data_IF_465067861330
#
_entry.id   IF_465067861330
#
_cell.length_a   1.000
_cell.length_b   1.000
_cell.length_c   1.000
_cell.angle_alpha   90.00
_cell.angle_beta   90.00
_cell.angle_gamma   90.00
#
_symmetry.space_group_name_H-M   'P 1'
#
loop_
_entity.id
_entity.type
_entity.pdbx_description
1 polymer ?
#
# COMPACT_ATOMS: atom_id res chain seq x y z
N UNK A 1 -23.24 -13.62 -69.70
CA UNK A 1 -22.25 -13.76 -68.40
C UNK A 1 -20.94 -13.88 -69.56
N UNK A 2 -20.15 -12.93 -69.32
CA UNK A 2 -18.66 -12.91 -69.33
C UNK A 2 -18.47 -11.49 -68.83
N UNK A 3 -17.36 -11.48 -67.85
CA UNK A 3 -17.03 -9.98 -66.89
C UNK A 3 -15.02 -10.23 -67.33
N UNK A 4 -14.83 -8.86 -67.58
CA UNK A 4 -13.47 -8.29 -67.37
C UNK A 4 -13.10 -6.90 -67.76
N UNK A 5 -13.06 -6.04 -66.89
CA UNK A 5 -12.72 -5.30 -65.74
C UNK A 5 -11.28 -4.37 -66.51
N UNK A 6 -11.89 -3.28 -67.05
CA UNK A 6 -11.51 -2.16 -66.57
C UNK A 6 -9.52 -1.86 -65.84
N UNK A 7 -8.96 -2.58 -66.24
CA UNK A 7 -7.29 -3.13 -66.00
C UNK A 7 -6.31 -2.30 -67.13
N UNK A 8 -6.57 -1.65 -67.73
CA UNK A 8 -5.72 -1.15 -69.23
C UNK A 8 -5.86 0.22 -69.46
N UNK A 9 -6.66 1.07 -68.54
CA UNK A 9 -6.45 2.20 -68.88
C UNK A 9 -5.67 3.78 -68.30
N UNK A 10 -4.39 3.13 -67.35
CA UNK A 10 -3.34 3.24 -66.72
C UNK A 10 -2.18 3.12 -67.85
N UNK A 11 -2.07 3.67 -68.88
CA UNK A 11 -1.00 4.33 -69.47
C UNK A 11 -0.79 5.38 -70.43
N UNK A 12 0.06 6.63 -70.43
CA UNK A 12 0.15 7.47 -70.95
C UNK A 12 -1.24 8.75 -71.25
N UNK A 13 -1.22 9.96 -70.10
CA UNK A 13 -1.51 11.11 -70.92
C UNK A 13 -1.00 11.74 -69.85
N UNK A 14 0.78 12.01 -69.89
CA UNK A 14 1.61 12.97 -68.99
C UNK A 14 2.10 14.35 -69.43
N UNK A 15 2.01 15.18 -68.76
CA UNK A 15 2.71 16.92 -69.32
C UNK A 15 2.46 17.71 -70.72
N UNK A 16 1.55 18.24 -70.68
CA UNK A 16 1.72 19.70 -71.30
C UNK A 16 0.32 20.78 -70.80
N UNK A 17 -0.06 20.78 -69.74
CA UNK A 17 -1.24 21.52 -69.49
C UNK A 17 -0.86 22.65 -67.94
N UNK A 18 0.27 23.03 -68.41
CA UNK A 18 1.47 24.53 -67.58
C UNK A 18 0.92 25.54 -68.42
N UNK A 19 0.20 26.77 -67.59
CA UNK A 19 0.60 28.17 -67.25
C UNK A 19 -0.72 28.60 -67.56
N UNK A 20 -0.72 29.32 -66.02
CA UNK A 20 -1.61 30.54 -65.86
C UNK A 20 -3.02 30.66 -65.82
N UNK A 21 -3.72 30.84 -64.37
CA UNK A 21 -3.50 31.68 -63.23
C UNK A 21 -4.07 32.89 -63.76
N UNK A 22 -5.77 33.21 -62.99
CA UNK A 22 -6.62 33.68 -62.61
C UNK A 22 -7.41 33.62 -61.73
N UNK A 23 -7.83 33.30 -60.42
CA UNK A 23 -8.69 32.89 -59.55
C UNK A 23 -10.23 32.86 -60.07
N UNK A 24 -11.35 32.51 -59.41
CA UNK A 24 -11.79 33.16 -58.57
C UNK A 24 -11.55 31.09 -57.19
N UNK A 25 -11.73 31.81 -55.66
CA UNK A 25 -12.46 31.25 -54.64
C UNK A 25 -12.88 30.03 -54.02
N UNK A 26 -12.23 29.66 -53.12
CA UNK A 26 -12.64 28.90 -51.58
C UNK A 26 -12.17 28.46 -50.61
N UNK A 27 -12.72 29.00 -49.29
CA UNK A 27 -12.42 28.04 -48.43
C UNK A 27 -10.77 27.38 -47.33
N UNK A 28 -10.76 27.61 -46.02
CA UNK A 28 -9.94 27.38 -45.61
C UNK A 28 -8.99 27.66 -44.84
N UNK A 29 -9.16 28.65 -43.57
CA UNK A 29 -8.46 28.89 -42.34
C UNK A 29 -8.17 27.84 -41.20
N UNK A 30 -6.97 26.86 -41.19
CA UNK A 30 -6.53 26.11 -40.52
C UNK A 30 -6.17 27.08 -39.08
N UNK A 31 -7.17 26.73 -37.58
CA UNK A 31 -6.86 27.29 -36.74
C UNK A 31 -5.56 26.52 -36.14
N UNK A 32 -4.29 27.11 -35.82
CA UNK A 32 -3.11 26.48 -35.19
C UNK A 32 -2.68 26.65 -33.79
N UNK A 33 -3.77 25.34 -33.46
CA UNK A 33 -3.30 25.21 -31.89
C UNK A 33 -1.86 25.36 -31.21
N UNK A 34 -1.92 26.70 -30.34
CA UNK A 34 0.03 26.31 -29.97
C UNK A 34 -0.19 25.69 -28.28
N UNK A 35 0.07 25.01 -28.39
CA UNK A 35 0.85 23.46 -27.30
C UNK A 35 2.01 24.33 -26.33
N UNK A 36 1.91 25.69 -27.02
CA UNK A 36 3.29 25.79 -25.79
C UNK A 36 2.74 27.10 -24.81
N UNK A 37 1.29 27.33 -24.67
CA UNK A 37 0.91 27.61 -23.31
C UNK A 37 0.61 27.01 -22.32
N UNK A 38 0.23 25.90 -22.36
CA UNK A 38 0.15 24.81 -21.58
C UNK A 38 0.97 23.89 -21.23
N UNK A 39 1.90 23.81 -21.73
CA UNK A 39 3.06 23.52 -21.18
C UNK A 39 4.00 24.37 -20.09
N UNK A 40 3.80 25.78 -19.84
CA UNK A 40 4.28 26.45 -19.18
C UNK A 40 3.53 26.76 -18.03
N UNK A 41 2.06 26.76 -18.14
CA UNK A 41 1.37 27.23 -16.69
C UNK A 41 1.25 25.55 -15.59
N UNK A 42 1.52 24.40 -16.69
CA UNK A 42 1.74 23.16 -16.05
C UNK A 42 3.33 22.93 -15.06
N UNK A 43 4.18 23.34 -15.49
CA UNK A 43 5.30 23.56 -14.78
C UNK A 43 5.60 24.94 -14.02
N UNK A 44 4.80 25.85 -13.94
CA UNK A 44 4.73 26.61 -12.48
C UNK A 44 3.69 25.91 -11.67
N UNK A 45 2.91 25.19 -11.97
CA UNK A 45 2.08 24.31 -11.17
C UNK A 45 2.51 23.41 -10.43
N UNK A 46 3.54 22.78 -11.38
CA UNK A 46 4.49 21.72 -10.56
C UNK A 46 6.08 22.13 -9.75
N UNK A 47 6.18 23.94 -9.89
CA UNK A 47 7.12 24.29 -9.00
C UNK A 47 6.48 24.64 -7.63
N UNK A 48 4.88 25.17 -8.13
CA UNK A 48 4.58 25.08 -6.69
C UNK A 48 4.13 24.35 -5.94
N UNK A 49 3.39 22.98 -6.67
CA UNK A 49 3.71 21.49 -5.81
C UNK A 49 4.55 21.68 -4.97
N UNK A 50 6.27 21.52 -5.92
CA UNK A 50 7.22 20.96 -5.24
C UNK A 50 7.62 22.28 -3.74
N UNK A 51 7.48 23.38 -4.23
CA UNK A 51 7.97 24.26 -3.00
C UNK A 51 6.65 24.49 -1.81
N UNK A 52 5.28 23.83 -2.01
CA UNK A 52 4.73 23.58 -0.99
C UNK A 52 4.98 22.03 0.07
N UNK A 53 5.83 21.22 -0.93
CA UNK A 53 6.04 19.22 -0.14
C UNK A 53 7.25 20.12 0.20
N UNK A 54 8.48 21.02 -0.34
CA UNK A 54 9.62 21.18 0.15
C UNK A 54 9.22 22.25 1.34
N UNK A 55 8.57 23.22 1.52
CA UNK A 55 8.42 24.12 2.60
C UNK A 55 7.56 23.26 4.06
N UNK A 56 7.02 22.07 3.41
CA UNK A 56 6.95 21.35 4.63
C UNK A 56 7.77 20.58 5.41
N UNK A 57 8.75 20.41 4.73
CA UNK A 57 10.09 19.82 5.63
C UNK A 57 10.73 21.07 6.08
N UNK A 58 10.39 21.79 6.58
CA UNK A 58 11.11 22.77 7.06
C UNK A 58 10.60 23.56 7.89
N UNK A 59 8.93 23.36 8.07
CA UNK A 59 8.40 23.76 9.69
C UNK A 59 8.67 22.68 10.58
N UNK A 60 8.68 21.49 10.46
CA UNK A 60 8.80 20.28 11.17
C UNK A 60 9.72 19.45 10.96
N UNK A 61 11.35 19.89 11.88
CA UNK A 61 12.04 18.81 11.71
C UNK A 61 11.54 17.63 12.51
N UNK A 62 11.61 16.27 12.00
CA UNK A 62 11.54 15.22 12.95
C UNK A 62 12.30 14.86 14.08
N UNK A 63 11.60 14.68 15.07
CA UNK A 63 12.37 14.74 16.24
C UNK A 63 13.91 13.27 16.08
N UNK A 64 13.06 12.89 15.02
CA UNK A 64 13.87 10.95 14.61
C UNK A 64 13.98 11.50 13.00
N UNK A 65 15.46 11.24 13.20
CA UNK A 65 16.23 10.65 11.25
C UNK A 65 14.93 9.36 10.97
N UNK A 66 14.59 9.45 9.65
CA UNK A 66 13.93 8.78 9.26
C UNK A 66 14.61 7.37 8.87
N UNK A 67 13.72 6.12 9.07
CA UNK A 67 13.51 4.83 8.91
C UNK A 67 13.60 5.06 7.06
N UNK A 68 14.49 4.30 6.38
CA UNK A 68 14.86 4.91 4.71
C UNK A 68 14.60 3.37 4.06
N UNK A 69 13.90 3.18 3.66
CA UNK A 69 14.07 1.47 2.52
C UNK A 69 15.43 1.85 1.75
N UNK A 70 16.17 0.93 1.83
CA UNK A 70 17.28 0.98 0.71
C UNK A 70 16.98 0.07 -0.30
N UNK A 71 16.63 -1.36 -0.54
CA UNK A 71 16.16 -1.97 -1.45
C UNK A 71 14.59 -2.95 -1.30
N UNK A 72 13.85 -2.59 -2.48
CA UNK A 72 12.88 -3.52 -2.15
C UNK A 72 12.76 -4.80 -2.19
N UNK A 73 12.23 -5.60 -1.90
CA UNK A 73 12.04 -6.88 -1.80
C UNK A 73 11.95 -7.80 -3.10
N UNK A 74 12.82 -8.78 -4.00
CA UNK A 74 12.57 -9.00 -5.07
C UNK A 74 11.08 -9.56 -5.69
N UNK A 75 10.63 -10.04 -4.76
CA UNK A 75 9.35 -10.85 -4.89
C UNK A 75 8.43 -9.63 -4.56
N UNK A 76 8.09 -9.08 -4.30
CA UNK A 76 6.94 -7.85 -3.90
C UNK A 76 6.35 -7.65 -4.50
N UNK A 77 5.20 -7.21 -4.97
CA UNK A 77 3.91 -7.71 -3.91
C UNK A 77 3.74 -9.22 -3.78
N UNK A 78 4.04 -10.26 -4.94
CA UNK A 78 3.64 -11.34 -4.88
C UNK A 78 3.89 -12.47 -4.66
N UNK A 79 5.19 -12.11 -3.67
CA UNK A 79 5.83 -13.64 -3.33
C UNK A 79 5.29 -13.99 -2.34
N UNK A 80 5.65 -15.33 -2.03
CA UNK A 80 5.04 -16.24 -0.30
C UNK A 80 5.53 -14.91 0.56
N UNK A 81 4.33 -14.84 1.83
CA UNK A 81 4.40 -14.26 2.83
C UNK A 81 5.60 -14.91 3.82
N UNK A 82 6.79 -13.35 4.23
CA UNK A 82 7.74 -13.70 4.71
C UNK A 82 7.08 -13.51 6.13
N UNK A 83 7.92 -14.07 6.99
CA UNK A 83 7.75 -14.28 8.53
C UNK A 83 8.94 -14.70 9.43
N UNK A 84 8.75 -14.80 10.79
CA UNK A 84 9.16 -15.41 11.90
C UNK A 84 8.75 -15.35 12.77
N UNK A 85 9.18 -16.34 14.17
CA UNK A 85 8.14 -16.18 15.18
C UNK A 85 9.71 -15.69 16.21
N UNK A 86 8.88 -14.76 17.36
CA UNK A 86 10.22 -14.34 18.64
C UNK A 86 8.78 -14.13 19.57
N UNK A 87 9.10 -14.62 21.08
CA UNK A 87 8.75 -14.60 21.80
C UNK A 87 7.03 -14.61 22.14
N UNK A 88 6.73 -15.96 21.19
CA UNK A 88 5.26 -16.43 21.32
C UNK A 88 4.70 -15.92 20.26
N UNK A 89 5.10 -14.88 19.55
CA UNK A 89 4.47 -13.85 18.45
C UNK A 89 5.10 -14.38 17.26
N UNK A 90 3.92 -13.89 16.25
CA UNK A 90 4.69 -13.98 14.72
C UNK A 90 4.56 -13.15 14.74
N UNK A 91 6.04 -12.44 13.45
CA UNK A 91 6.06 -11.15 12.87
C UNK A 91 6.33 -11.44 11.22
N UNK A 92 5.42 -10.39 10.40
CA UNK A 92 5.66 -10.60 9.04
C UNK A 92 6.63 -9.13 8.67
N UNK A 93 7.48 -10.02 7.74
CA UNK A 93 8.56 -9.09 7.57
C UNK A 93 8.22 -7.62 6.52
N UNK A 94 7.60 -6.35 6.52
CA UNK A 94 7.17 -5.29 5.79
C UNK A 94 7.89 -5.52 4.56
N UNK A 95 6.99 -5.07 3.63
CA UNK A 95 7.07 -5.17 2.31
C UNK A 95 7.92 -6.36 1.40
N UNK A 96 7.30 -7.55 2.30
CA UNK A 96 7.78 -8.71 2.01
C UNK A 96 9.08 -8.90 2.12
N UNK A 97 9.94 -8.26 2.99
CA UNK A 97 11.49 -8.63 3.13
C UNK A 97 12.11 -7.64 2.94
N UNK A 98 11.72 -6.14 2.40
CA UNK A 98 12.26 -4.87 1.77
C UNK A 98 13.51 -4.81 2.87
N UNK A 99 14.88 -3.95 2.38
CA UNK A 99 16.09 -3.70 3.35
C UNK A 99 15.72 -2.27 3.68
N UNK A 100 15.75 -1.90 4.95
CA UNK A 100 15.97 -0.58 5.56
C UNK A 100 17.17 -0.04 6.38
N UNK A 101 17.93 0.82 5.87
CA UNK A 101 18.81 1.62 6.93
C UNK A 101 18.11 1.98 7.88
N UNK A 102 18.42 1.79 8.86
CA UNK A 102 17.69 1.80 11.01
C UNK A 102 18.72 2.75 11.06
N UNK A 103 18.81 4.08 11.69
CA UNK A 103 19.49 5.16 12.64
C UNK A 103 20.40 4.31 13.48
N UNK A 104 21.25 4.28 13.74
CA UNK A 104 21.76 3.77 14.78
C UNK A 104 21.49 4.03 16.62
N UNK A 105 20.74 5.50 16.77
CA UNK A 105 20.11 5.81 17.67
C UNK A 105 18.89 5.07 18.10
N UNK A 106 18.42 4.27 16.92
CA UNK A 106 16.84 4.05 16.95
C UNK A 106 16.80 2.29 16.81
N UNK A 107 18.18 1.57 16.91
CA UNK A 107 18.36 0.76 17.46
C UNK A 107 18.42 0.50 18.97
N UNK A 108 17.84 -0.35 19.84
CA UNK A 108 18.00 -0.72 20.83
C UNK A 108 19.21 -2.11 21.31
N UNK A 109 18.34 -3.61 22.33
CA UNK A 109 19.36 -4.27 22.54
C UNK A 109 19.19 -5.26 21.31
N UNK A 110 19.86 -6.25 21.18
CA UNK A 110 19.89 -7.62 20.92
C UNK A 110 19.24 -9.05 21.58
N UNK A 111 17.92 -8.88 20.44
CA UNK A 111 17.05 -10.36 21.13
C UNK A 111 17.25 -11.42 20.90
N UNK A 112 18.04 -11.99 20.14
CA UNK A 112 18.21 -13.15 19.82
C UNK A 112 18.55 -13.37 18.00
N UNK A 113 18.82 -14.31 17.22
CA UNK A 113 19.15 -14.80 16.15
C UNK A 113 18.32 -15.49 15.55
N UNK A 114 17.94 -15.10 14.39
CA UNK A 114 16.72 -16.20 13.58
C UNK A 114 18.11 -17.68 13.22
N UNK A 115 17.41 -18.93 13.59
CA UNK A 115 18.30 -20.17 14.32
C UNK A 115 17.82 -21.38 13.76
N UNK A 116 16.25 -21.14 13.49
CA UNK A 116 15.53 -21.96 13.35
C UNK A 116 14.55 -21.82 11.58
N UNK A 117 15.36 -23.00 10.65
CA UNK A 117 14.68 -22.41 8.95
C UNK A 117 13.29 -23.16 9.16
N UNK A 118 11.95 -22.39 9.06
CA UNK A 118 11.12 -22.53 8.40
C UNK A 118 10.53 -23.13 7.12
N UNK A 119 11.39 -23.13 6.28
CA UNK A 119 11.25 -23.01 4.62
C UNK A 119 11.87 -24.60 4.87
N UNK A 120 12.97 -25.15 5.54
CA UNK A 120 13.84 -26.41 5.44
C UNK A 120 13.11 -27.53 5.78
N UNK A 121 12.08 -26.99 6.95
CA UNK A 121 11.33 -28.11 8.00
C UNK A 121 9.89 -27.54 8.60
N UNK A 122 9.08 -27.08 7.99
CA UNK A 122 7.79 -26.60 8.63
C UNK A 122 7.37 -27.54 9.87
N UNK A 123 7.09 -28.49 9.81
CA UNK A 123 6.42 -28.99 10.77
C UNK A 123 7.15 -28.99 11.76
N UNK A 124 8.63 -29.11 11.75
CA UNK A 124 9.19 -29.07 12.92
C UNK A 124 9.85 -27.98 13.65
N UNK A 125 9.75 -26.96 12.30
CA UNK A 125 10.12 -25.65 13.28
C UNK A 125 9.16 -24.19 13.35
N UNK A 126 8.16 -24.53 13.01
CA UNK A 126 6.66 -23.37 12.17
C UNK A 126 6.40 -23.01 13.78
N UNK A 127 6.28 -23.74 15.00
CA UNK A 127 6.02 -23.27 16.47
C UNK A 127 7.32 -23.36 17.23
N UNK A 128 8.63 -23.30 16.76
CA UNK A 128 9.76 -22.79 17.61
C UNK A 128 10.08 -20.89 17.83
N UNK A 129 10.18 -21.16 18.94
CA UNK A 129 11.31 -19.37 18.62
C UNK A 129 11.88 -19.06 18.09
N UNK A 130 12.28 -17.78 17.76
CA UNK A 130 13.89 -17.60 16.40
C UNK A 130 13.65 -18.56 15.47
N UNK A 131 12.92 -18.89 15.11
CA UNK A 131 12.25 -19.30 13.56
C UNK A 131 12.19 -18.24 12.54
N UNK A 132 12.22 -19.00 11.58
CA UNK A 132 11.87 -17.58 10.17
C UNK A 132 11.67 -18.35 8.98
N UNK A 133 10.66 -17.72 8.00
CA UNK A 133 11.18 -18.15 6.50
C UNK A 133 12.10 -17.03 6.05
N UNK A 134 12.89 -15.87 5.90
CA UNK A 134 13.43 -15.08 5.94
C UNK A 134 14.83 -14.58 6.60
N UNK A 135 15.78 -14.21 6.22
CA UNK A 135 16.90 -13.84 6.93
C UNK A 135 17.25 -14.46 7.98
N UNK A 136 17.82 -15.61 7.61
CA UNK A 136 17.68 -17.06 8.46
C UNK A 136 19.87 -16.48 9.19
N UNK A 137 20.00 -16.94 10.07
CA UNK A 137 21.25 -16.01 10.62
C UNK A 137 21.25 -14.80 11.21
N UNK A 138 20.32 -13.84 10.49
CA UNK A 138 20.03 -12.46 11.08
C UNK A 138 19.47 -12.51 13.00
N UNK A 139 20.42 -11.19 13.62
CA UNK A 139 19.81 -11.06 14.36
C UNK A 139 18.98 -10.06 14.86
N UNK A 140 17.74 -10.69 15.33
CA UNK A 140 16.88 -9.46 15.78
C UNK A 140 17.02 -8.51 17.20
N UNK A 141 17.11 -7.33 16.84
CA UNK A 141 17.00 -5.96 17.45
C UNK A 141 15.77 -5.51 17.85
N UNK A 142 15.72 -4.17 19.09
CA UNK A 142 15.00 -3.57 19.30
C UNK A 142 14.68 -2.39 18.30
N UNK A 143 13.65 -1.98 18.82
CA UNK A 143 13.24 -0.18 17.82
C UNK A 143 12.79 0.08 18.83
N UNK A 144 13.48 1.11 19.25
CA UNK A 144 13.71 2.05 20.85
C UNK A 144 12.77 2.93 20.77
N UNK A 145 11.60 3.06 19.49
CA UNK A 145 10.46 3.98 19.68
C UNK A 145 9.07 3.07 19.29
N UNK A 146 9.29 1.74 19.62
CA UNK A 146 8.38 0.43 19.38
C UNK A 146 8.11 -0.32 20.95
N UNK A 147 7.02 -1.03 21.02
CA UNK A 147 7.32 -1.78 21.62
C UNK A 147 7.81 -3.36 21.14
N UNK A 148 8.56 -4.30 21.55
CA UNK A 148 8.99 -5.29 21.03
C UNK A 148 8.00 -6.00 20.19
N UNK A 149 6.76 -6.74 21.24
CA UNK A 149 5.68 -7.37 20.76
C UNK A 149 5.07 -6.55 19.27
N UNK A 150 5.31 -5.15 18.90
CA UNK A 150 4.69 -4.95 18.53
C UNK A 150 5.62 -4.93 16.68
N UNK A 151 6.78 -4.26 17.22
CA UNK A 151 8.02 -3.86 15.79
C UNK A 151 9.46 -4.11 16.31
N UNK A 152 10.08 -5.02 15.60
CA UNK A 152 11.27 -5.38 15.38
C UNK A 152 11.89 -5.10 14.88
N UNK A 153 13.74 -4.63 14.64
CA UNK A 153 14.29 -4.93 13.02
C UNK A 153 15.31 -6.57 13.21
N UNK A 154 15.65 -7.31 12.02
CA UNK A 154 16.38 -8.22 11.69
C UNK A 154 17.56 -7.95 11.06
N UNK A 155 18.43 -8.10 11.43
CA UNK A 155 20.07 -8.03 10.51
C UNK A 155 19.88 -8.46 9.05
N UNK A 156 19.90 -8.21 7.93
CA UNK A 156 20.06 -8.59 7.24
C UNK A 156 20.73 -7.77 5.66
N UNK A 157 21.38 -8.58 4.95
CA UNK A 157 22.11 -7.82 3.87
C UNK A 157 23.09 -6.73 3.84
N UNK A 158 23.44 -6.09 4.72
CA UNK A 158 24.36 -4.41 5.31
C UNK A 158 23.16 -3.74 5.71
N UNK A 159 21.85 -3.97 6.04
CA UNK A 159 20.83 -3.63 6.79
C UNK A 159 20.07 -4.04 7.77
N UNK A 160 18.22 -3.94 7.58
CA UNK A 160 17.38 -4.43 8.53
C UNK A 160 16.19 -4.45 7.36
N UNK A 161 16.00 -5.90 7.91
CA UNK A 161 14.22 -5.70 7.41
C UNK A 161 13.74 -5.62 8.86
N UNK A 162 12.76 -4.97 8.59
CA UNK A 162 11.41 -4.23 9.58
C UNK A 162 10.74 -5.85 9.61
N UNK A 163 10.32 -6.17 10.86
CA UNK A 163 9.08 -7.50 11.19
C UNK A 163 8.04 -6.77 12.23
N UNK A 164 7.21 -7.45 11.95
CA UNK A 164 5.67 -6.65 12.53
C UNK A 164 4.75 -7.57 13.21
N UNK A 165 4.65 -7.75 13.62
CA UNK A 165 3.63 -8.96 14.70
C UNK A 165 2.37 -8.81 14.27
N UNK A 166 1.99 -10.11 14.28
CA UNK A 166 0.53 -10.27 13.33
C UNK A 166 -0.34 -10.97 13.99
N UNK A 167 -0.04 -12.38 14.80
CA UNK A 167 -0.97 -13.05 15.74
C UNK A 167 0.26 -13.63 16.75
N UNK A 168 -0.21 -14.49 17.75
CA UNK A 168 0.14 -15.17 18.69
C UNK A 168 0.69 -16.61 17.56
N UNK A 169 1.82 -17.23 18.33
CA UNK A 169 1.80 -18.72 17.53
C UNK A 169 1.33 -19.52 17.83
N UNK A 170 0.45 -19.73 19.01
CA UNK A 170 -0.32 -20.39 19.47
C UNK A 170 -2.13 -20.51 18.72
N UNK A 171 -1.98 -19.60 17.95
CA UNK A 171 -2.95 -19.12 17.10
C UNK A 171 -4.45 -18.09 18.14
N UNK A 172 -3.99 -17.40 19.29
CA UNK A 172 -4.88 -16.55 19.72
C UNK A 172 -4.84 -15.54 18.94
N UNK A 173 -6.08 -14.63 19.19
CA UNK A 173 -6.32 -13.47 18.41
C UNK A 173 -5.99 -12.41 19.40
N UNK A 174 -5.33 -11.07 18.61
CA UNK A 174 -4.53 -10.14 19.01
C UNK A 174 -5.74 -9.81 19.74
N UNK A 175 -5.54 -8.73 20.97
CA UNK A 175 -6.94 -7.83 21.52
C UNK A 175 -6.34 -6.39 20.62
N UNK A 176 -7.48 -6.01 19.85
CA UNK A 176 -6.76 -4.31 18.93
C UNK A 176 -6.33 -3.54 20.39
N UNK A 177 -7.11 -3.35 21.19
CA UNK A 177 -7.08 -2.22 21.95
C UNK A 177 -5.62 -2.30 22.50
N UNK A 178 -5.23 -3.15 23.50
CA UNK A 178 -3.74 -3.30 24.28
C UNK A 178 -2.74 -3.44 22.62
N UNK A 179 -2.60 -4.00 21.34
CA UNK A 179 -2.28 -3.99 20.31
C UNK A 179 -2.28 -2.91 19.80
N UNK A 180 -3.29 -1.97 19.37
CA UNK A 180 -2.83 -0.20 19.14
C UNK A 180 -2.00 0.88 20.19
N UNK A 181 -2.41 0.20 21.64
CA UNK A 181 -1.78 0.71 22.72
C UNK A 181 -0.01 0.39 22.18
N UNK A 182 0.63 -0.75 22.01
CA UNK A 182 1.93 -1.64 21.94
C UNK A 182 2.08 -0.57 20.73
N UNK A 183 1.60 -0.19 19.35
CA UNK A 183 2.36 0.34 18.31
C UNK A 183 2.05 1.72 18.53
N UNK A 184 1.65 1.97 19.62
CA UNK A 184 2.05 3.66 19.95
C UNK A 184 0.40 4.74 19.23
N UNK A 185 -0.61 4.01 18.71
CA UNK A 185 -1.11 4.22 17.86
C UNK A 185 -2.59 5.19 18.83
N UNK A 186 -2.99 6.53 18.44
CA UNK A 186 -2.95 7.05 17.16
C UNK A 186 -1.92 7.87 17.54
N UNK A 187 -0.36 8.32 18.45
CA UNK A 187 0.42 9.44 18.26
C UNK A 187 1.40 9.71 17.86
N UNK A 188 1.62 8.40 16.89
CA UNK A 188 2.83 8.16 15.86
C UNK A 188 1.97 8.12 14.42
N UNK A 189 0.85 8.07 14.15
CA UNK A 189 0.31 8.26 12.76
C UNK A 189 0.66 9.75 12.39
N UNK A 190 0.73 9.58 11.19
CA UNK A 190 1.04 11.00 10.28
C UNK A 190 -0.40 11.38 9.79
N UNK A 191 -0.49 10.34 9.00
CA UNK A 191 -2.24 10.27 8.04
C UNK A 191 -2.41 9.07 8.00
N UNK A 192 -3.89 8.87 7.70
CA UNK A 192 -4.55 7.78 7.68
C UNK A 192 -4.98 7.77 6.03
N UNK A 193 -4.61 7.03 5.31
CA UNK A 193 -4.79 7.19 4.00
C UNK A 193 -5.80 5.41 3.24
N UNK A 194 -6.82 5.73 2.27
CA UNK A 194 -7.54 4.65 2.02
C UNK A 194 -7.40 4.40 0.82
N UNK A 195 -6.84 3.45 0.18
CA UNK A 195 -6.67 2.63 -0.97
C UNK A 195 -7.95 1.64 -1.60
N UNK A 196 -7.93 1.18 -2.80
CA UNK A 196 -8.53 0.38 -3.62
C UNK A 196 -7.87 -1.33 -2.75
N UNK A 197 -8.60 -2.38 -2.36
CA UNK A 197 -8.06 -3.84 -2.22
C UNK A 197 -6.76 -4.54 -2.40
N UNK A 198 -6.29 -3.55 -3.98
CA UNK A 198 -4.60 -4.05 -4.11
C UNK A 198 -3.46 -3.08 -3.63
N UNK A 199 -4.19 -1.76 -2.89
CA UNK A 199 -3.37 -0.75 -2.56
C UNK A 199 -2.63 -0.29 -3.36
N UNK A 200 -3.13 -0.07 -4.85
CA UNK A 200 -2.71 0.44 -5.99
C UNK A 200 -3.07 1.81 -6.26
N UNK A 201 -4.23 2.59 -5.74
CA UNK A 201 -5.00 3.39 -5.77
C UNK A 201 -5.07 4.22 -4.57
N UNK A 202 -4.52 5.53 -4.27
CA UNK A 202 -5.13 6.23 -3.51
C UNK A 202 -6.84 6.72 -3.61
N UNK A 203 -7.79 6.59 -3.05
CA UNK A 203 -9.24 6.86 -3.31
C UNK A 203 -9.76 8.27 -2.34
N UNK A 204 -9.07 8.00 -1.08
CA UNK A 204 -9.10 8.65 0.05
C UNK A 204 -8.40 9.28 1.05
N UNK A 205 -8.21 9.79 1.68
CA UNK A 205 -7.18 10.19 3.08
C UNK A 205 -8.39 10.91 3.98
N UNK A 206 -8.28 9.87 5.50
CA UNK A 206 -9.26 10.20 6.55
C UNK A 206 -8.80 12.15 6.82
N UNK A 207 -9.89 13.19 7.02
CA UNK A 207 -9.30 14.28 8.36
C UNK A 207 -8.73 13.92 9.40
N UNK A 208 -7.52 14.70 9.48
CA UNK A 208 -6.53 14.79 10.37
C UNK A 208 -7.43 15.13 11.72
N UNK A 209 -8.46 15.78 12.05
CA UNK A 209 -9.41 15.66 13.05
C UNK A 209 -10.29 14.59 13.46
N UNK A 210 -10.22 13.73 12.55
CA UNK A 210 -11.06 12.86 12.72
C UNK A 210 -10.06 11.23 13.18
N UNK A 211 -8.80 11.28 13.16
CA UNK A 211 -7.92 10.43 13.02
C UNK A 211 -7.86 9.75 14.93
N UNK A 212 -8.03 10.52 15.63
CA UNK A 212 -8.01 10.03 17.00
C UNK A 212 -9.03 9.15 16.97
N UNK A 213 -10.61 9.75 16.39
CA UNK A 213 -11.70 8.90 16.69
C UNK A 213 -11.74 7.80 15.98
N UNK A 214 -11.27 8.14 14.74
CA UNK A 214 -10.90 6.52 14.00
C UNK A 214 -10.34 5.19 14.39
N UNK A 215 -9.18 5.74 15.13
CA UNK A 215 -8.06 4.93 15.65
C UNK A 215 -8.44 4.29 16.56
N UNK A 216 -9.41 5.41 17.65
CA UNK A 216 -9.92 4.63 19.03
C UNK A 216 -11.12 4.01 18.46
N UNK A 217 -11.34 4.02 17.61
CA UNK A 217 -13.03 2.95 17.13
C UNK A 217 -12.62 1.97 16.73
N UNK A 218 -11.59 1.87 16.10
CA UNK A 218 -10.62 0.50 15.71
C UNK A 218 -10.16 -0.54 16.79
N UNK A 219 -9.96 0.20 18.12
CA UNK A 219 -9.04 -0.56 19.08
C UNK A 219 -10.31 -1.24 19.57
N UNK A 220 -12.17 -0.54 19.74
CA UNK A 220 -12.83 -1.44 20.55
C UNK A 220 -12.99 -2.65 19.63
N UNK A 221 -12.30 -2.81 18.37
CA UNK A 221 -12.82 -4.20 17.62
C UNK A 221 -12.78 -5.42 18.17
N UNK A 222 -13.58 -6.50 17.92
CA UNK A 222 -13.55 -7.60 18.72
C UNK A 222 -13.26 -8.69 17.67
N UNK A 223 -12.59 -10.07 18.23
CA UNK A 223 -12.56 -11.12 17.35
C UNK A 223 -13.78 -11.33 17.06
N UNK A 224 -13.43 -11.83 15.58
CA UNK A 224 -14.68 -12.00 14.98
C UNK A 224 -15.38 -13.62 14.72
N UNK A 225 -16.20 -14.78 15.37
CA UNK A 225 -16.50 -15.25 15.02
C UNK A 225 -17.50 -15.46 13.72
N UNK A 226 -16.97 -16.20 12.44
CA UNK A 226 -17.44 -16.20 11.80
C UNK A 226 -17.83 -17.40 10.86
N UNK A 227 -19.23 -17.31 10.63
CA UNK A 227 -19.99 -18.39 9.68
C UNK A 227 -19.12 -18.73 8.05
N UNK A 228 -19.51 -19.44 8.04
CA UNK A 228 -18.85 -19.98 6.56
C UNK A 228 -20.00 -18.73 5.71
N UNK A 229 -21.25 -18.90 5.96
CA UNK A 229 -21.42 -17.46 4.90
C UNK A 229 -21.16 -15.98 4.68
N UNK A 230 -20.92 -16.11 6.14
CA UNK A 230 -19.89 -15.07 6.39
C UNK A 230 -18.61 -14.56 5.67
N UNK A 231 -18.05 -15.85 5.64
CA UNK A 231 -16.40 -15.81 4.70
C UNK A 231 -16.53 -15.83 3.58
N UNK A 232 -18.36 -16.37 2.83
CA UNK A 232 -18.35 -15.91 1.61
C UNK A 232 -19.04 -14.38 1.44
N UNK A 233 -19.43 -13.84 2.05
CA UNK A 233 -19.48 -12.57 2.32
C UNK A 233 -18.19 -11.44 2.10
N UNK A 234 -17.77 -11.53 2.94
CA UNK A 234 -16.00 -11.22 3.37
C UNK A 234 -15.55 -11.14 1.18
N UNK A 235 -15.24 -12.65 1.00
CA UNK A 235 -15.17 -12.96 -0.60
C UNK A 235 -15.95 -12.27 -1.51
N UNK A 236 -16.96 -11.92 -1.44
CA UNK A 236 -18.00 -11.19 -2.29
C UNK A 236 -17.19 -9.66 -2.24
N UNK A 237 -17.74 -9.09 -1.04
CA UNK A 237 -17.25 -7.90 -1.07
C UNK A 237 -15.89 -7.37 -1.84
N UNK A 238 -14.45 -8.56 -1.16
CA UNK A 238 -13.62 -8.15 -1.91
C UNK A 238 -13.54 -8.21 -3.42
N UNK A 239 -14.21 -8.93 -4.37
CA UNK A 239 -14.38 -9.00 -5.68
C UNK A 239 -15.33 -7.72 -6.02
N UNK A 240 -16.00 -7.86 -5.41
CA UNK A 240 -16.84 -6.24 -5.92
C UNK A 240 -16.56 -4.82 -5.44
N UNK A 241 -15.46 -4.85 -5.20
CA UNK A 241 -14.86 -3.63 -4.72
C UNK A 241 -15.01 -2.81 -3.29
N UNK A 242 -15.53 -3.80 -2.62
CA UNK A 242 -16.40 -2.96 -1.51
C UNK A 242 -15.40 -3.29 -0.74
N UNK A 243 -13.95 -3.74 -0.21
CA UNK A 243 -12.86 -4.27 0.72
C UNK A 243 -11.82 -3.01 0.20
N UNK A 244 -11.45 -2.17 1.23
CA UNK A 244 -10.47 -1.50 1.06
C UNK A 244 -9.26 -1.82 1.73
N UNK A 245 -7.45 -1.22 1.51
CA UNK A 245 -6.64 -1.24 1.95
C UNK A 245 -6.25 0.48 2.94
N UNK A 246 -6.67 0.03 3.94
CA UNK A 246 -6.30 1.26 4.90
C UNK A 246 -4.78 0.93 5.05
N UNK A 247 -3.77 2.14 5.21
CA UNK A 247 -2.83 2.57 5.93
C UNK A 247 -2.76 3.84 6.60
N UNK A 248 -2.12 3.32 7.83
CA UNK A 248 -1.28 4.72 8.49
C UNK A 248 0.02 4.91 8.58
N UNK A 249 0.36 6.04 7.81
CA UNK A 249 1.93 6.49 7.60
C UNK A 249 2.27 6.86 8.71
N UNK A 250 3.25 6.40 9.50
CA UNK A 250 3.94 6.18 10.81
C UNK A 250 5.15 7.33 10.85
N UNK A 251 5.27 8.37 11.71
CA UNK A 251 6.43 9.34 12.21
C UNK A 251 7.79 8.84 11.78
N UNK A 252 7.90 7.31 11.33
CA UNK A 252 9.30 6.71 11.32
C UNK A 252 9.20 6.59 9.91
N UNK A 253 8.69 7.11 9.16
CA UNK A 253 8.52 6.81 7.67
C UNK A 253 7.89 5.43 7.43
N UNK A 254 7.90 4.66 7.65
CA UNK A 254 7.52 3.21 7.44
C UNK A 254 5.78 3.63 7.31
N UNK A 255 4.97 2.55 7.60
CA UNK A 255 3.50 2.45 7.04
C UNK A 255 3.40 1.05 7.96
N UNK A 256 1.85 1.28 8.81
CA UNK A 256 0.75 -0.14 8.63
C UNK A 256 -0.22 -0.16 8.08
N UNK A 257 -0.08 -1.40 7.31
CA UNK A 257 -1.59 -1.49 6.62
C UNK A 257 -2.45 -2.49 6.85
N UNK A 258 -3.69 -2.34 6.31
CA UNK A 258 -4.88 -3.33 6.93
C UNK A 258 -5.91 -3.06 5.92
N UNK A 259 -6.87 -4.27 6.07
CA UNK A 259 -7.80 -4.47 5.42
C UNK A 259 -9.34 -3.76 6.06
N UNK A 260 -10.23 -3.28 5.74
CA UNK A 260 -11.47 -3.14 6.14
C UNK A 260 -12.77 -3.41 5.37
N UNK A 261 -13.91 -3.56 5.82
CA UNK A 261 -15.02 -4.30 4.80
C UNK A 261 -15.66 -3.07 5.82
N UNK A 262 -16.31 -2.03 5.70
CA UNK A 262 -17.28 -1.12 5.61
C UNK A 262 -18.85 -1.86 6.24
N UNK A 263 -19.56 -2.01 4.82
CA UNK A 263 -20.58 -2.80 4.37
C UNK A 263 -20.66 -3.89 5.50
N UNK A 264 -19.26 -4.49 6.04
CA UNK A 264 -19.75 -6.22 7.03
C UNK A 264 -19.05 -5.45 8.11
N UNK A 265 -18.76 -4.49 8.72
CA UNK A 265 -18.47 -4.06 9.93
C UNK A 265 -17.24 -5.25 10.36
N UNK A 266 -16.27 -5.18 9.54
CA UNK A 266 -15.23 -6.16 9.32
C UNK A 266 -13.76 -5.60 9.18
N UNK A 267 -12.86 -5.36 9.87
CA UNK A 267 -11.45 -5.20 10.05
C UNK A 267 -10.55 -6.60 10.01
N UNK A 268 -9.31 -6.37 9.41
CA UNK A 268 -8.79 -7.35 9.48
C UNK A 268 -6.74 -6.76 9.41
N UNK A 269 -6.88 -6.99 11.12
CA UNK A 269 -5.22 -6.50 11.32
C UNK A 269 -4.29 -7.79 11.66
N UNK A 270 -3.14 -7.58 11.04
CA UNK A 270 -2.65 -8.75 11.04
C UNK A 270 -3.32 -10.01 10.67
N UNK A 271 -3.09 -11.30 11.18
CA UNK A 271 -3.51 -12.01 10.67
C UNK A 271 -5.13 -12.91 11.15
N UNK A 272 -5.71 -11.59 11.96
CA UNK A 272 -6.97 -11.79 12.35
C UNK A 272 -7.74 -10.96 11.73
N UNK A 273 -9.09 -11.29 12.17
CA UNK A 273 -10.55 -10.79 11.56
C UNK A 273 -11.51 -10.24 12.96
N UNK A 274 -11.97 -9.21 12.62
CA UNK A 274 -12.98 -8.50 13.49
C UNK A 274 -13.78 -7.86 13.72
N UNK A 275 -14.42 -7.85 14.18
CA UNK A 275 -15.87 -7.41 14.02
C UNK A 275 -15.64 -5.90 14.83
N UNK A 276 -15.87 -4.91 13.80
CA UNK A 276 -15.77 -3.55 14.59
C UNK A 276 -17.23 -3.09 15.31
N UNK A 277 -17.30 -1.92 16.06
CA UNK A 277 -18.16 -1.35 16.38
C UNK A 277 -19.47 -1.37 15.92
N UNK A 278 -20.53 -1.14 16.43
CA UNK A 278 -21.55 -1.22 15.29
C UNK A 278 -21.85 0.57 15.23
N UNK A 279 -21.32 1.39 15.71
CA UNK A 279 -22.03 2.84 15.37
C UNK A 279 -20.05 3.20 14.45
N UNK A 280 -19.39 2.18 13.90
CA UNK A 280 -17.96 2.46 13.00
C UNK A 280 -18.60 2.82 11.84
N UNK A 281 -19.40 1.98 11.29
CA UNK A 281 -20.08 2.33 10.03
C UNK A 281 -20.77 3.72 9.98
N UNK A 282 -21.63 3.79 11.11
CA UNK A 282 -22.65 4.68 11.17
C UNK A 282 -21.51 5.95 11.49
N UNK A 283 -20.62 6.20 11.60
CA UNK A 283 -19.85 7.18 12.12
C UNK A 283 -18.67 7.69 10.89
N UNK A 284 -18.27 6.68 10.10
CA UNK A 284 -17.24 6.61 9.31
C UNK A 284 -17.81 5.99 7.81
N UNK A 285 -18.55 5.07 7.71
CA UNK A 285 -19.20 4.45 6.65
C UNK A 285 -19.10 5.13 5.24
N UNK A 286 -19.64 6.87 5.60
CA UNK A 286 -19.48 8.23 4.44
C UNK A 286 -18.20 8.16 4.06
N UNK A 287 -16.91 7.69 4.87
CA UNK A 287 -15.47 7.88 3.65
C UNK A 287 -15.78 6.72 2.84
N UNK A 288 -16.29 6.01 2.87
CA UNK A 288 -16.01 4.88 1.92
C UNK A 288 -17.19 4.73 0.92
N UNK A 289 -18.52 5.77 1.22
CA UNK A 289 -19.67 6.27 0.31
C UNK A 289 -18.91 6.25 -1.05
N UNK A 290 -19.35 5.89 -2.47
CA UNK A 290 -19.32 6.47 -3.93
C UNK A 290 -17.64 5.84 -3.84
N UNK A 291 -17.32 5.62 -3.40
CA UNK A 291 -15.48 5.01 -3.64
C UNK A 291 -15.62 3.99 -4.71
N UNK A 292 -15.45 4.15 -5.65
CA UNK A 292 -15.00 3.04 -7.02
C UNK A 292 -13.94 2.67 -6.94
N UNK A 293 -13.71 1.24 -6.83
CA UNK A 293 -12.42 0.47 -7.55
C UNK A 293 -12.31 -0.40 -8.35
N UNK A 294 -11.67 -0.81 -9.07
CA UNK A 294 -11.86 -1.87 -10.16
C UNK A 294 -11.90 -3.15 -9.29
N UNK A 295 -12.50 -4.44 -9.63
CA UNK A 295 -12.19 -5.59 -8.78
C UNK A 295 -10.90 -6.27 -9.11
N UNK A 296 -10.90 -6.72 -8.04
CA UNK A 296 -9.17 -7.27 -8.33
C UNK A 296 -9.10 -8.35 -8.85
N UNK A 297 -7.88 -8.54 -10.11
CA UNK A 297 -7.81 -9.93 -11.22
C UNK A 297 -8.11 -10.86 -9.98
N UNK A 298 -9.32 -11.88 -11.15
CA UNK A 298 -9.44 -13.23 -10.22
C UNK A 298 -7.93 -14.35 -10.68
N UNK A 299 -7.63 -14.65 -9.65
CA UNK A 299 -6.49 -15.73 -9.95
C UNK A 299 -7.06 -17.03 -9.71
#
# INVERSE_FOLDING_TARGET
MKVEKFSDAMQNVDDRFVAGAAQPQSAGKTIRFTWKRLAAAAACLCLLAASVFAARGFVFQPETEPIVQTAPASDAPNGMRRFMNWNGMRYEFLENGAVYQIPEGQLGEALGTLIHDIAADPEANAGKDLSATYALGGTVYELKNYDTQFRVAVEYDDGYCICQSTAFTDGTPLDPASYFTLAGFPDNIQAVSVFDHSGSSLLTQLPQKEMEQFVAALAQSVPAQLSDEQYQQIGRAQREGKSFRVTFDLDDGTSYGFYLIPSLNIAMFGDGRYTTPQDFSDTFGGLFDGLEQQAPPVY
#
